data_IF_791487999477
#
_entry.id   IF_791487999477
#
_cell.length_a   1.000
_cell.length_b   1.000
_cell.length_c   1.000
_cell.angle_alpha   90.00
_cell.angle_beta   90.00
_cell.angle_gamma   90.00
#
_symmetry.space_group_name_H-M   'P 1'
#
loop_
_entity.id
_entity.type
_entity.pdbx_description
1 polymer ?
#
# COMPACT_ATOMS: atom_id res chain seq x y z
N UNK A 1 -4.34 -8.04 -10.98
CA UNK A 1 -4.29 -8.22 -12.36
C UNK A 1 -4.35 -7.63 -13.39
N UNK A 2 -3.46 -7.81 -13.77
CA UNK A 2 -2.82 -7.21 -14.72
C UNK A 2 -3.75 -6.90 -16.20
N UNK A 3 -4.21 -7.65 -16.55
CA UNK A 3 -5.65 -7.45 -17.62
C UNK A 3 -6.46 -6.74 -18.08
N UNK A 4 -7.00 -6.01 -17.03
CA UNK A 4 -8.06 -4.59 -16.60
C UNK A 4 -7.60 -3.93 -15.88
N UNK A 5 -7.71 -2.32 -16.56
CA UNK A 5 -8.13 -1.40 -15.60
C UNK A 5 -8.80 -1.44 -14.39
N UNK A 6 -8.78 -1.48 -12.92
CA UNK A 6 -9.89 -1.30 -11.81
C UNK A 6 -11.04 -0.32 -12.01
N UNK A 7 -10.01 0.93 -12.68
CA UNK A 7 -11.21 2.43 -12.73
C UNK A 7 -11.71 2.16 -14.34
N UNK A 8 -12.58 2.30 -14.34
CA UNK A 8 -13.39 2.44 -15.76
C UNK A 8 -14.23 3.56 -15.91
N UNK A 9 -13.66 4.08 -16.89
CA UNK A 9 -14.58 5.52 -17.63
C UNK A 9 -15.57 5.41 -18.12
N UNK A 10 -16.18 5.78 -17.78
CA UNK A 10 -18.05 5.68 -17.76
C UNK A 10 -17.89 7.17 -19.45
N UNK A 11 -18.65 6.25 -20.63
CA UNK A 11 -18.67 7.32 -21.73
C UNK A 11 -20.20 8.04 -21.18
N UNK A 12 -20.13 9.06 -20.66
CA UNK A 12 -21.28 10.09 -20.57
C UNK A 12 -20.99 11.59 -21.03
N UNK A 13 -19.62 12.11 -21.47
CA UNK A 13 -19.44 13.72 -21.51
C UNK A 13 -19.12 13.92 -20.86
N UNK A 14 -19.42 13.39 -18.91
CA UNK A 14 -18.57 14.04 -17.96
C UNK A 14 -17.70 13.39 -17.41
N UNK A 15 -16.82 13.00 -16.56
CA UNK A 15 -15.45 12.40 -16.14
C UNK A 15 -16.46 11.99 -14.93
N UNK A 16 -17.03 10.80 -15.04
CA UNK A 16 -17.26 9.75 -14.27
C UNK A 16 -16.69 8.22 -14.25
N UNK A 17 -16.38 7.81 -13.20
CA UNK A 17 -15.88 6.57 -13.37
C UNK A 17 -16.56 5.67 -12.50
N UNK A 18 -16.14 4.11 -12.48
CA UNK A 18 -16.56 3.07 -12.03
C UNK A 18 -15.86 2.26 -11.94
N UNK A 19 -15.46 1.66 -10.64
CA UNK A 19 -14.88 0.45 -10.38
C UNK A 19 -15.65 -0.67 -11.43
N UNK A 20 -14.58 -1.71 -11.82
CA UNK A 20 -14.48 -2.72 -12.16
C UNK A 20 -15.23 -3.56 -11.70
N UNK A 21 -15.04 -3.64 -10.15
CA UNK A 21 -15.70 -5.00 -9.25
C UNK A 21 -17.17 -4.73 -9.28
N UNK A 22 -17.91 -3.39 -9.18
CA UNK A 22 -19.11 -2.95 -9.16
C UNK A 22 -19.68 -3.65 -10.06
N UNK A 23 -18.71 -3.12 -11.59
CA UNK A 23 -19.40 -3.45 -12.33
C UNK A 23 -19.97 -5.29 -13.21
N UNK A 24 -18.69 -5.87 -12.28
CA UNK A 24 -18.57 -7.41 -12.39
C UNK A 24 -19.72 -7.65 -11.21
N UNK A 25 -19.82 -6.87 -10.18
CA UNK A 25 -21.28 -7.60 -8.88
C UNK A 25 -22.62 -7.21 -9.48
N UNK A 26 -22.14 -6.24 -10.63
CA UNK A 26 -23.78 -5.83 -11.12
C UNK A 26 -24.12 -7.11 -11.64
N UNK A 27 -23.53 -7.53 -12.59
CA UNK A 27 -23.95 -8.50 -14.04
C UNK A 27 -23.41 -9.74 -13.36
N UNK A 28 -23.62 -10.10 -12.77
CA UNK A 28 -22.45 -11.17 -11.90
C UNK A 28 -23.76 -12.52 -12.10
N UNK A 29 -25.56 -12.21 -12.14
CA UNK A 29 -26.49 -13.20 -12.29
C UNK A 29 -26.31 -13.77 -13.81
N UNK A 30 -25.85 -12.92 -14.29
CA UNK A 30 -26.28 -13.43 -16.25
C UNK A 30 -24.64 -14.55 -16.29
N UNK A 31 -23.88 -14.00 -15.52
CA UNK A 31 -22.49 -14.97 -15.29
C UNK A 31 -23.25 -16.51 -14.91
N UNK A 32 -24.07 -16.39 -14.02
CA UNK A 32 -24.92 -17.60 -12.93
C UNK A 32 -25.98 -17.90 -13.91
N UNK A 33 -26.65 -17.78 -14.48
CA UNK A 33 -27.46 -18.11 -15.05
C UNK A 33 -28.80 -19.35 -14.23
N UNK A 34 -28.08 -20.06 -14.36
CA UNK A 34 -28.45 -21.33 -13.60
C UNK A 34 -28.72 -21.53 -12.24
N UNK A 35 -28.23 -20.02 -11.83
CA UNK A 35 -28.26 -19.74 -10.43
C UNK A 35 -29.39 -19.24 -9.94
N UNK A 36 -30.06 -18.63 -8.62
CA UNK A 36 -30.15 -17.45 -7.91
C UNK A 36 -29.42 -17.07 -7.07
N UNK A 37 -28.66 -16.37 -7.50
CA UNK A 37 -27.86 -15.06 -6.41
C UNK A 37 -28.49 -14.78 -5.51
N UNK A 38 -28.10 -15.37 -3.81
CA UNK A 38 -28.84 -14.37 -3.09
C UNK A 38 -28.18 -13.85 -1.99
N UNK A 39 -26.87 -13.79 -2.55
CA UNK A 39 -25.72 -12.61 -1.86
C UNK A 39 -24.68 -12.49 -2.23
N UNK A 40 -24.04 -11.28 -2.62
CA UNK A 40 -22.52 -11.12 -3.17
C UNK A 40 -21.80 -9.97 -2.92
N UNK A 41 -20.75 -10.23 -2.35
CA UNK A 41 -19.70 -8.96 -1.64
C UNK A 41 -18.16 -9.52 -2.03
N UNK A 42 -17.62 -8.06 -2.22
CA UNK A 42 -16.15 -7.89 -2.66
C UNK A 42 -15.51 -8.25 -0.87
N UNK A 43 -14.49 -8.95 -1.30
CA UNK A 43 -13.47 -9.39 0.11
C UNK A 43 -12.27 -8.99 -0.12
N UNK A 44 -11.52 -8.96 0.74
CA UNK A 44 -10.16 -8.60 0.57
C UNK A 44 -9.66 -8.97 1.95
N UNK A 45 -8.25 -9.89 1.73
CA UNK A 45 -7.83 -10.83 3.02
C UNK A 45 -6.28 -9.90 2.99
N UNK A 46 -6.35 -9.44 4.22
CA UNK A 46 -4.77 -8.63 4.63
C UNK A 46 -4.10 -10.01 5.06
N UNK A 47 -3.23 -10.05 4.83
CA UNK A 47 -1.84 -10.94 5.19
C UNK A 47 -0.88 -10.73 6.35
N UNK A 48 -0.32 -11.17 7.06
CA UNK A 48 0.82 -10.50 7.66
C UNK A 48 2.07 -10.60 7.09
N UNK A 49 2.47 -9.34 6.85
CA UNK A 49 3.61 -9.09 6.25
C UNK A 49 5.14 -9.42 6.45
N UNK A 50 5.31 -9.51 7.84
CA UNK A 50 6.39 -10.35 8.41
C UNK A 50 6.74 -11.06 7.68
N UNK A 51 8.21 -11.75 6.70
CA UNK A 51 9.20 -12.08 6.85
C UNK A 51 9.58 -12.09 7.21
N UNK A 52 10.79 -13.14 7.89
CA UNK A 52 12.18 -12.83 8.21
C UNK A 52 12.82 -12.91 7.32
N UNK A 53 13.35 -11.48 6.77
CA UNK A 53 14.29 -11.19 5.96
C UNK A 53 15.39 -12.37 6.02
N UNK A 54 15.85 -12.33 7.55
CA UNK A 54 17.16 -12.95 7.53
C UNK A 54 17.30 -14.35 7.09
N UNK A 55 15.80 -15.01 7.15
CA UNK A 55 15.74 -16.05 6.50
C UNK A 55 16.52 -16.80 5.14
N UNK A 56 15.60 -15.44 4.65
CA UNK A 56 15.40 -15.17 2.80
C UNK A 56 16.72 -14.83 2.19
N UNK A 57 17.53 -14.36 2.71
CA UNK A 57 18.88 -13.73 1.95
C UNK A 57 20.65 -14.24 2.63
N UNK A 58 20.26 -15.82 3.72
CA UNK A 58 21.57 -16.14 3.78
C UNK A 58 21.75 -16.91 2.74
N UNK A 59 21.29 -17.25 1.83
CA UNK A 59 21.76 -18.02 0.84
C UNK A 59 22.87 -17.07 -0.51
N UNK A 60 23.95 -17.28 0.14
CA UNK A 60 24.56 -16.28 -1.05
C UNK A 60 25.06 -17.01 -2.45
N UNK A 61 24.56 -17.67 -2.91
CA UNK A 61 24.85 -18.31 -4.08
C UNK A 61 23.12 -18.12 -5.17
N UNK A 62 22.49 -17.44 -4.41
CA UNK A 62 21.09 -17.14 -5.44
C UNK A 62 20.81 -15.71 -5.69
N UNK A 63 20.64 -15.54 -7.03
CA UNK A 63 20.50 -14.31 -7.29
C UNK A 63 19.85 -13.52 -6.87
N UNK A 64 19.18 -12.59 -7.15
CA UNK A 64 18.51 -11.44 -5.98
C UNK A 64 17.41 -11.49 -7.16
N UNK A 65 17.29 -11.88 -8.53
CA UNK A 65 15.83 -12.61 -8.73
C UNK A 65 15.06 -13.96 -8.16
N UNK A 66 15.85 -14.57 -8.07
CA UNK A 66 15.10 -16.10 -7.35
C UNK A 66 14.97 -15.65 -5.79
N UNK A 67 15.45 -15.30 -5.41
CA UNK A 67 15.41 -14.86 -4.16
C UNK A 67 13.89 -13.83 -3.15
N UNK A 68 14.03 -12.72 -4.69
CA UNK A 68 12.66 -12.02 -4.75
C UNK A 68 11.25 -13.24 -5.07
N UNK A 69 11.57 -13.77 -6.18
CA UNK A 69 10.13 -14.77 -6.19
C UNK A 69 10.41 -16.13 -5.34
N UNK A 70 10.96 -16.06 -4.63
CA UNK A 70 10.86 -17.19 -3.42
C UNK A 70 10.06 -16.62 -2.03
N UNK A 71 10.00 -15.10 -1.83
CA UNK A 71 9.75 -14.29 -0.94
C UNK A 71 8.40 -14.12 -1.53
N UNK A 72 8.09 -13.88 -2.71
CA UNK A 72 6.53 -13.47 -3.56
C UNK A 72 5.91 -14.77 -2.86
N UNK A 73 6.44 -15.84 -3.60
CA UNK A 73 5.61 -17.18 -3.15
C UNK A 73 5.62 -17.48 -1.83
N UNK A 74 6.48 -17.05 -0.43
CA UNK A 74 6.19 -17.26 0.48
C UNK A 74 4.97 -16.14 1.27
N UNK A 75 4.96 -15.27 0.42
CA UNK A 75 4.08 -13.86 1.24
C UNK A 75 2.83 -14.41 0.64
N UNK A 76 2.24 -15.24 -0.26
CA UNK A 76 1.20 -16.57 -0.79
C UNK A 76 0.71 -17.33 0.47
N UNK A 77 1.81 -17.70 1.50
CA UNK A 77 1.28 -18.40 2.19
C UNK A 77 1.15 -18.07 3.53
N UNK A 78 1.70 -16.73 3.86
CA UNK A 78 1.29 -15.97 4.81
C UNK A 78 0.18 -15.94 5.40
N UNK A 79 0.16 -16.13 7.01
CA UNK A 79 -1.38 -16.32 7.89
C UNK A 79 -2.16 -14.93 7.71
N UNK A 80 -3.34 -14.84 7.48
CA UNK A 80 -4.20 -14.27 7.25
C UNK A 80 -4.46 -13.44 8.70
N UNK A 81 -4.38 -12.07 8.36
CA UNK A 81 -4.97 -11.72 9.81
C UNK A 81 -5.98 -10.43 9.57
N UNK A 82 -6.64 -10.24 8.49
CA UNK A 82 -7.75 -9.44 8.33
C UNK A 82 -8.40 -9.77 7.54
N UNK A 83 -10.11 -9.70 7.66
CA UNK A 83 -10.85 -9.81 6.32
C UNK A 83 -11.95 -8.77 6.37
N UNK A 84 -11.85 -8.39 4.99
CA UNK A 84 -12.84 -6.95 4.95
C UNK A 84 -13.59 -7.83 4.04
N UNK A 85 -14.98 -6.94 4.11
CA UNK A 85 -16.25 -7.16 2.89
C UNK A 85 -17.02 -6.08 2.89
N UNK A 86 -17.67 -5.87 1.48
CA UNK A 86 -18.27 -4.65 1.54
C UNK A 86 -19.30 -4.65 1.28
N UNK A 87 -20.35 -5.84 1.38
CA UNK A 87 -21.44 -5.95 1.43
C UNK A 87 -22.09 -6.93 2.53
N UNK A 88 -23.02 -6.86 3.13
CA UNK A 88 -23.86 -7.93 4.36
C UNK A 88 -23.46 -9.23 3.31
N UNK A 89 -22.89 -10.23 4.22
CA UNK A 89 -23.21 -11.49 3.63
C UNK A 89 -23.70 -12.08 5.07
N UNK A 90 -24.45 -13.22 4.53
CA UNK A 90 -24.65 -14.22 5.82
C UNK A 90 -23.93 -14.52 6.81
N UNK A 91 -24.31 -15.22 8.28
CA UNK A 91 -23.30 -14.90 9.20
C UNK A 91 -22.77 -16.68 8.95
N UNK A 92 -22.92 -17.18 8.51
CA UNK A 92 -22.94 -18.83 7.95
C UNK A 92 -21.94 -18.71 6.68
N UNK A 93 -21.88 -17.87 6.07
CA UNK A 93 -20.71 -17.65 5.35
C UNK A 93 -19.18 -16.99 5.60
N UNK A 94 -19.77 -15.61 6.81
CA UNK A 94 -18.41 -15.38 7.39
C UNK A 94 -17.99 -16.51 8.04
N UNK A 95 -18.75 -17.24 8.79
CA UNK A 95 -17.99 -18.17 9.31
C UNK A 95 -17.02 -19.17 8.77
N UNK A 96 -17.70 -19.21 7.94
CA UNK A 96 -16.79 -20.43 6.86
C UNK A 96 -15.51 -19.85 6.56
N UNK A 97 -15.76 -18.69 6.05
CA UNK A 97 -14.38 -17.60 5.44
C UNK A 97 -13.41 -17.85 6.94
N UNK A 98 -13.60 -17.70 7.41
CA UNK A 98 -13.02 -16.90 9.24
C UNK A 98 -12.53 -18.92 9.52
N UNK A 99 -13.36 -19.74 9.35
CA UNK A 99 -12.51 -20.79 9.74
C UNK A 99 -11.62 -21.62 8.69
N UNK A 100 -12.28 -21.30 7.21
CA UNK A 100 -11.23 -21.60 6.05
C UNK A 100 -9.61 -20.34 6.35
N UNK A 101 -9.72 -19.42 6.49
CA UNK A 101 -9.02 -18.21 6.87
C UNK A 101 -8.11 -18.63 8.06
N UNK A 102 -8.70 -19.40 9.27
CA UNK A 102 -8.21 -19.37 11.01
C UNK A 102 -7.92 -18.00 11.32
N UNK A 103 -9.14 -17.15 11.14
CA UNK A 103 -9.07 -15.66 11.68
C UNK A 103 -10.34 -15.84 12.90
N UNK A 104 -9.89 -14.70 14.03
CA UNK A 104 -10.75 -14.61 14.67
C UNK A 104 -11.82 -13.67 14.22
N UNK A 105 -12.97 -13.43 15.25
CA UNK A 105 -14.25 -12.78 14.72
C UNK A 105 -13.94 -10.95 14.90
N UNK A 106 -12.97 -10.61 15.69
CA UNK A 106 -12.10 -9.08 16.10
C UNK A 106 -11.46 -8.60 14.76
N UNK A 107 -10.98 -10.25 13.78
CA UNK A 107 -10.14 -9.82 12.96
C UNK A 107 -11.02 -9.34 11.36
N UNK A 108 -12.74 -9.49 11.18
CA UNK A 108 -13.76 -9.31 10.14
C UNK A 108 -14.16 -7.81 10.63
N UNK A 109 -14.12 -7.11 9.13
CA UNK A 109 -14.32 -5.90 9.14
C UNK A 109 -15.25 -5.93 7.84
N UNK A 110 -16.41 -4.94 8.19
CA UNK A 110 -17.62 -4.49 7.11
C UNK A 110 -16.83 -3.05 7.09
N UNK A 111 -16.80 -2.72 6.20
CA UNK A 111 -16.96 -1.62 5.10
C UNK A 111 -17.87 -1.37 3.87
N UNK A 112 -18.67 -0.18 3.69
CA UNK A 112 -19.30 0.12 2.96
C UNK A 112 -18.61 1.15 2.09
N UNK A 113 -17.51 1.35 1.75
CA UNK A 113 -16.83 2.26 1.25
C UNK A 113 -15.74 1.23 0.24
N UNK A 114 -15.08 1.39 -0.83
CA UNK A 114 -14.43 0.91 -1.81
C UNK A 114 -13.06 -0.14 -0.83
N UNK A 115 -13.07 -1.40 -0.66
CA UNK A 115 -12.27 -2.32 -0.27
C UNK A 115 -10.47 -1.52 -0.58
N UNK A 116 -10.14 -0.81 -0.29
CA UNK A 116 -8.69 -0.55 -1.28
C UNK A 116 -8.77 0.52 -2.51
N UNK A 117 -7.82 1.49 -1.80
CA UNK A 117 -8.19 2.79 -2.46
C UNK A 117 -7.12 3.30 -3.19
N UNK A 118 -5.92 2.32 -3.43
CA UNK A 118 -4.64 2.85 -4.56
C UNK A 118 -5.73 3.19 -5.84
N UNK A 119 -6.83 3.36 -6.23
CA UNK A 119 -6.76 3.35 -7.63
C UNK A 119 -7.11 5.04 -7.40
N UNK A 120 -7.67 5.70 -6.49
CA UNK A 120 -7.69 7.39 -6.20
C UNK A 120 -6.22 7.74 -6.85
N UNK A 121 -5.11 7.23 -6.91
CA UNK A 121 -4.05 7.70 -8.05
C UNK A 121 -4.49 8.13 -9.21
N UNK A 122 -5.36 6.91 -9.41
CA UNK A 122 -5.65 6.83 -11.14
C UNK A 122 -6.09 8.38 -11.07
N UNK A 123 -7.37 8.35 -10.47
CA UNK A 123 -8.18 9.74 -10.89
C UNK A 123 -7.05 10.52 -10.54
N UNK A 124 -6.50 10.78 -9.32
CA UNK A 124 -5.42 11.78 -9.57
C UNK A 124 -4.94 12.14 -10.57
N UNK A 125 -4.32 11.66 -11.21
CA UNK A 125 -3.43 11.26 -12.58
C UNK A 125 -4.39 11.79 -13.49
N UNK A 126 -5.60 11.78 -13.52
CA UNK A 126 -6.64 11.77 -14.48
C UNK A 126 -6.66 13.57 -14.53
N UNK A 127 -6.91 14.22 -13.49
CA UNK A 127 -7.08 15.55 -13.15
C UNK A 127 -6.33 16.09 -12.29
N UNK A 128 -4.70 16.18 -12.97
CA UNK A 128 -3.33 16.77 -12.84
C UNK A 128 -3.62 18.00 -13.59
N UNK A 129 -4.28 18.27 -14.41
CA UNK A 129 -4.89 19.39 -15.36
C UNK A 129 -5.46 20.52 -14.29
N UNK A 130 -6.27 20.29 -13.36
CA UNK A 130 -6.91 21.10 -12.34
C UNK A 130 -6.29 21.51 -11.22
N UNK A 131 -5.78 22.26 -11.46
CA UNK A 131 -4.61 22.61 -10.45
C UNK A 131 -5.31 23.01 -9.13
N UNK A 132 -6.83 23.65 -9.22
CA UNK A 132 -7.42 23.62 -7.99
C UNK A 132 -8.04 22.68 -6.99
N UNK A 133 -7.94 20.99 -7.61
CA UNK A 133 -7.94 20.46 -7.31
C UNK A 133 -6.78 19.63 -5.96
N UNK A 134 -5.36 20.72 -6.44
CA UNK A 134 -4.29 19.87 -5.59
C UNK A 134 -4.17 20.75 -4.63
N UNK A 135 -2.97 20.95 -3.92
CA UNK A 135 -2.56 22.03 -2.98
C UNK A 135 -0.97 21.85 -3.18
N UNK A 136 -0.91 23.55 -3.18
CA UNK A 136 0.68 23.94 -3.41
C UNK A 136 1.63 23.11 -3.20
N UNK A 137 2.21 22.77 -4.09
CA UNK A 137 3.72 21.92 -3.84
C UNK A 137 4.50 22.64 -2.97
N UNK A 138 5.02 21.97 -1.41
CA UNK A 138 5.30 23.31 -0.70
C UNK A 138 6.84 22.57 -0.77
N UNK A 139 8.04 23.47 -0.68
CA UNK A 139 9.31 23.31 -0.55
C UNK A 139 9.64 23.06 0.69
N UNK A 140 10.71 21.89 0.99
CA UNK A 140 11.06 21.46 2.01
C UNK A 140 12.01 22.27 2.69
N UNK A 141 11.75 23.22 4.35
CA UNK A 141 13.01 24.10 4.26
C UNK A 141 13.80 23.84 4.99
N UNK A 142 14.96 24.63 4.55
CA UNK A 142 16.47 24.34 5.56
C UNK A 142 16.41 24.04 6.68
N UNK A 143 16.90 22.63 7.60
CA UNK A 143 16.29 22.86 9.08
C UNK A 143 17.50 23.89 9.87
N UNK A 144 16.66 24.90 10.55
CA UNK A 144 17.42 26.00 11.24
C UNK A 144 18.58 25.71 12.27
N UNK A 145 18.61 24.35 12.93
CA UNK A 145 20.08 23.93 14.24
C UNK A 145 21.25 23.37 13.05
N UNK A 146 21.11 22.94 11.68
CA UNK A 146 21.89 22.58 11.04
C UNK A 146 22.85 23.78 10.17
N UNK A 147 24.34 23.61 10.51
CA UNK A 147 25.56 24.60 9.75
C UNK A 147 25.66 23.72 8.68
N UNK A 148 25.54 24.72 7.22
CA UNK A 148 26.05 24.00 5.97
C UNK A 148 27.62 24.26 6.16
N UNK A 149 28.25 24.82 6.77
CA UNK A 149 29.76 25.18 7.05
C UNK A 149 30.81 24.60 7.56
N UNK A 150 29.90 23.50 8.56
CA UNK A 150 30.28 22.31 9.37
C UNK A 150 30.10 20.97 8.98
N UNK A 151 30.81 19.62 9.26
CA UNK A 151 30.49 18.69 9.20
C UNK A 151 29.32 18.20 9.80
N UNK A 152 28.12 17.52 9.28
CA UNK A 152 27.00 17.04 10.01
C UNK A 152 27.44 15.95 10.61
N UNK A 153 28.49 15.21 10.93
CA UNK A 153 29.09 14.34 11.89
C UNK A 153 29.25 15.24 12.99
N UNK A 154 30.05 15.63 13.04
CA UNK A 154 30.68 16.90 13.96
C UNK A 154 29.46 17.75 15.14
N UNK A 155 28.34 18.46 14.07
CA UNK A 155 27.14 18.21 14.62
C UNK A 155 26.51 17.60 15.54
N UNK A 156 26.64 16.02 15.23
CA UNK A 156 25.06 15.41 15.54
C UNK A 156 26.00 14.54 17.05
N UNK A 157 27.51 14.91 17.07
CA UNK A 157 28.21 14.38 18.43
C UNK A 157 27.65 15.65 19.63
N UNK A 158 27.93 16.75 19.30
CA UNK A 158 27.56 17.65 19.70
C UNK A 158 26.06 17.68 20.51
N UNK A 159 25.27 17.47 20.14
CA UNK A 159 24.06 17.73 20.09
C UNK A 159 22.98 16.54 19.34
N UNK A 160 21.80 15.84 19.78
CA UNK A 160 20.66 15.53 19.18
C UNK A 160 19.97 16.49 18.10
N UNK A 161 19.41 15.73 16.84
CA UNK A 161 18.66 16.84 16.52
C UNK A 161 17.17 15.85 16.03
N UNK A 162 16.14 16.50 15.89
CA UNK A 162 14.81 16.27 14.98
C UNK A 162 14.63 16.76 13.91
N UNK A 163 14.20 15.83 13.09
CA UNK A 163 14.22 16.46 11.58
C UNK A 163 12.79 16.72 11.33
N UNK A 164 11.99 16.81 10.77
CA UNK A 164 10.45 16.48 10.61
C UNK A 164 9.83 16.87 9.13
N UNK A 165 10.13 15.13 9.07
CA UNK A 165 9.83 15.22 7.31
C UNK A 165 8.51 14.97 6.46
N UNK A 166 7.70 15.63 5.77
CA UNK A 166 8.86 15.98 4.41
C UNK A 166 8.86 17.58 4.51
N UNK A 167 8.65 18.46 5.67
CA UNK A 167 8.49 19.79 5.98
C UNK A 167 10.05 20.27 5.83
N UNK A 168 10.77 19.49 6.15
CA UNK A 168 12.25 19.53 6.35
C UNK A 168 13.20 19.34 5.63
N UNK A 169 14.07 19.60 5.21
CA UNK A 169 14.62 19.35 3.89
C UNK A 169 15.61 17.85 4.06
N UNK A 170 15.30 16.45 3.42
CA UNK A 170 16.23 15.49 3.53
C UNK A 170 17.83 15.82 3.34
N UNK A 171 17.86 16.64 2.85
CA UNK A 171 19.44 17.27 2.10
C UNK A 171 20.78 17.17 3.42
N UNK A 172 20.70 17.71 4.41
CA UNK A 172 21.34 17.15 5.73
C UNK A 172 21.47 15.67 6.23
N UNK A 173 20.19 15.16 6.31
CA UNK A 173 20.28 13.48 6.39
C UNK A 173 21.50 12.66 5.38
N UNK A 174 20.98 13.18 3.83
CA UNK A 174 22.00 12.54 2.57
C UNK A 174 23.77 13.11 2.77
N UNK A 175 23.60 13.76 3.53
CA UNK A 175 25.48 14.82 3.32
C UNK A 175 25.43 13.97 4.66
N UNK A 176 25.12 13.26 5.77
CA UNK A 176 25.57 12.93 7.20
C UNK A 176 26.07 11.48 6.40
N UNK A 177 24.87 10.59 5.21
CA UNK A 177 25.54 9.41 5.12
C UNK A 177 26.57 9.68 4.14
N UNK A 178 26.84 10.63 3.24
CA UNK A 178 27.83 10.41 2.43
C UNK A 178 29.39 11.16 3.05
N UNK A 179 28.94 12.02 4.28
CA UNK A 179 30.59 12.44 5.27
C UNK A 179 30.71 10.85 5.90
N UNK A 180 29.61 10.37 6.57
CA UNK A 180 29.82 8.87 7.31
C UNK A 180 31.03 7.91 6.29
N UNK A 181 30.54 7.97 5.01
CA UNK A 181 31.34 7.06 4.30
C UNK A 181 32.58 7.55 3.72
N UNK A 182 32.69 8.59 4.06
CA UNK A 182 34.79 9.58 3.98
C UNK A 182 35.25 9.39 5.07
N UNK A 183 34.45 9.05 6.02
CA UNK A 183 35.52 9.34 7.23
C UNK A 183 35.86 8.39 8.16
N UNK A 184 36.99 8.12 8.54
CA UNK A 184 38.13 6.82 8.53
C UNK A 184 37.37 6.29 9.87
N UNK A 185 36.51 7.01 10.97
CA UNK A 185 35.95 7.23 12.42
C UNK A 185 34.52 6.33 12.85
N UNK A 186 34.13 6.08 11.57
CA UNK A 186 33.17 4.96 11.29
C UNK A 186 33.13 3.74 10.58
#
# INVERSE_FOLDING_TARGET
>A
NEVFERLIKVPSGKERYMLVEELILHFLPLVFERYTVKSKSLIRIIRNADIDVDEAFYDEDLDYRDSMEKLIRTRRRLCPVKLEHSRVLDVTIIENLRKELRIGADQVYFSEAPLELSFFSQIQDSLREKRELFFEKRVPQQPACIRNDLPVIDQIEEKDWFLSFPYESMKPFIRLLKEAGEDERV
#
